data_IF_429261642214
#
_entry.id   IF_429261642214
#
_cell.length_a   1.000
_cell.length_b   1.000
_cell.length_c   1.000
_cell.angle_alpha   90.00
_cell.angle_beta   90.00
_cell.angle_gamma   90.00
#
_symmetry.space_group_name_H-M   'P 1'
#
loop_
_entity.id
_entity.type
_entity.pdbx_description
1 polymer ?
#
# COMPACT_ATOMS: atom_id res chain seq x y z
N UNK A 1 -7.80 11.48 -16.45
CA UNK A 1 -8.87 11.67 -17.41
C UNK A 1 -8.25 11.96 -18.89
N UNK A 2 -8.37 10.92 -19.58
CA UNK A 2 -7.74 10.46 -20.52
C UNK A 2 -8.47 11.35 -21.93
N UNK A 3 -8.40 12.79 -22.30
CA UNK A 3 -9.32 13.42 -23.26
C UNK A 3 -8.78 12.96 -24.61
N UNK A 4 -8.13 12.29 -24.87
CA UNK A 4 -7.25 11.74 -26.48
C UNK A 4 -8.15 10.31 -26.96
N UNK A 5 -9.43 9.53 -26.24
CA UNK A 5 -10.15 8.56 -26.33
C UNK A 5 -11.41 8.93 -27.30
N UNK A 6 -11.66 10.52 -27.11
CA UNK A 6 -12.95 10.87 -27.75
C UNK A 6 -12.59 12.16 -28.82
N UNK A 7 -10.85 11.88 -29.60
CA UNK A 7 -10.37 13.09 -30.28
C UNK A 7 -11.32 12.16 -32.06
N UNK A 8 -12.29 12.77 -32.12
CA UNK A 8 -12.75 11.95 -33.98
C UNK A 8 -12.03 12.44 -34.81
N UNK A 9 -10.84 13.54 -35.02
CA UNK A 9 -9.61 13.76 -35.34
C UNK A 9 -8.73 12.41 -35.53
N UNK A 10 -8.58 11.71 -34.53
CA UNK A 10 -7.65 10.53 -34.65
C UNK A 10 -8.25 9.25 -34.94
N UNK A 11 -9.32 9.38 -34.31
CA UNK A 11 -9.99 7.70 -34.42
C UNK A 11 -10.41 7.66 -35.72
N UNK A 12 -10.90 6.62 -36.61
CA UNK A 12 -10.55 6.49 -38.02
C UNK A 12 -12.53 6.07 -37.72
N UNK A 13 -13.14 5.62 -39.27
CA UNK A 13 -14.00 5.37 -38.89
C UNK A 13 -14.75 3.65 -38.93
N UNK A 14 -13.60 3.35 -38.93
CA UNK A 14 -14.11 1.58 -38.80
C UNK A 14 -13.84 1.41 -37.06
N UNK A 15 -12.86 2.37 -36.41
CA UNK A 15 -12.81 2.36 -34.95
C UNK A 15 -13.72 2.75 -34.12
N UNK A 16 -14.18 4.07 -34.93
CA UNK A 16 -15.24 4.46 -34.02
C UNK A 16 -16.91 4.05 -34.26
N UNK A 17 -16.76 2.84 -35.56
CA UNK A 17 -18.31 1.98 -35.52
C UNK A 17 -18.27 0.80 -34.49
N UNK A 18 -16.73 0.14 -34.62
CA UNK A 18 -16.41 -0.72 -33.58
C UNK A 18 -16.47 -0.47 -31.69
N UNK A 19 -16.24 0.91 -31.68
CA UNK A 19 -16.65 1.44 -30.12
C UNK A 19 -18.16 0.93 -30.06
N UNK A 20 -18.78 1.59 -30.90
CA UNK A 20 -20.56 1.49 -30.63
C UNK A 20 -21.13 0.35 -30.34
N UNK A 21 -20.38 -0.76 -31.31
CA UNK A 21 -21.40 -1.63 -32.04
C UNK A 21 -21.88 -1.68 -32.96
N UNK A 22 -21.54 -0.93 -33.94
CA UNK A 22 -22.54 -0.40 -35.29
C UNK A 22 -22.13 -1.99 -36.46
N UNK A 23 -22.55 -3.15 -35.93
CA UNK A 23 -22.03 -3.63 -36.51
C UNK A 23 -22.38 -4.03 -37.95
N UNK A 24 -23.35 -3.27 -38.71
CA UNK A 24 -23.88 -3.04 -40.19
C UNK A 24 -22.77 -2.21 -40.18
N UNK A 25 -22.01 -0.84 -39.99
CA UNK A 25 -20.54 -0.44 -40.53
C UNK A 25 -19.82 -0.78 -40.53
N UNK A 26 -19.49 -1.54 -39.43
CA UNK A 26 -18.20 -2.70 -39.21
C UNK A 26 -18.05 -3.38 -40.65
N UNK A 27 -18.88 -4.30 -40.53
CA UNK A 27 -19.09 -5.12 -42.05
C UNK A 27 -18.79 -3.92 -43.29
N UNK A 28 -18.93 -3.15 -43.53
CA UNK A 28 -18.90 -1.90 -44.91
C UNK A 28 -17.84 -2.06 -45.06
N UNK A 29 -17.02 -1.63 -43.63
CA UNK A 29 -15.93 -0.91 -43.64
C UNK A 29 -14.74 -1.33 -43.80
N UNK A 30 -14.69 -3.16 -42.83
CA UNK A 30 -13.68 -3.83 -43.29
C UNK A 30 -13.11 -4.07 -44.59
N UNK A 31 -14.51 -4.32 -45.63
CA UNK A 31 -13.90 -4.43 -46.96
C UNK A 31 -13.44 -3.47 -47.87
N UNK A 32 -12.83 -2.10 -46.97
CA UNK A 32 -12.36 -0.90 -47.67
C UNK A 32 -11.31 -0.47 -46.59
N UNK A 33 -11.39 -0.70 -45.42
CA UNK A 33 -10.32 -0.16 -44.48
C UNK A 33 -9.32 -1.52 -43.82
N UNK A 34 -8.27 -1.21 -43.47
CA UNK A 34 -7.21 -2.40 -42.90
C UNK A 34 -7.51 -1.85 -41.46
N UNK A 35 -8.27 -2.89 -40.80
CA UNK A 35 -8.36 -3.24 -39.10
C UNK A 35 -7.13 -3.04 -38.21
N UNK A 36 -6.29 -3.14 -38.56
CA UNK A 36 -4.86 -2.57 -37.50
C UNK A 36 -4.30 -1.27 -37.62
N UNK A 37 -4.84 -0.22 -38.38
CA UNK A 37 -4.94 0.75 -38.68
C UNK A 37 -5.08 1.73 -37.08
N UNK A 38 -3.66 2.16 -36.25
CA UNK A 38 -4.24 2.79 -34.99
C UNK A 38 -4.07 4.24 -35.40
N UNK A 39 -5.03 4.67 -33.99
CA UNK A 39 -5.16 6.00 -33.66
C UNK A 39 -3.60 6.50 -33.15
N UNK A 40 -3.59 7.85 -32.30
CA UNK A 40 -2.36 8.54 -31.88
C UNK A 40 -2.32 7.83 -30.48
N UNK A 41 -2.85 6.86 -29.98
CA UNK A 41 -2.94 6.03 -29.19
C UNK A 41 -2.19 4.74 -29.13
N UNK A 42 -2.17 4.35 -30.39
CA UNK A 42 -1.96 2.47 -31.02
C UNK A 42 -2.64 1.90 -30.64
N UNK A 43 -4.21 2.74 -30.16
CA UNK A 43 -5.44 1.67 -30.47
C UNK A 43 -6.47 1.63 -32.26
N UNK A 44 -5.79 0.12 -32.04
CA UNK A 44 -6.97 -0.12 -33.43
C UNK A 44 -8.63 -0.54 -33.28
N UNK A 45 -9.19 -1.02 -34.57
CA UNK A 45 -10.50 -1.26 -34.33
C UNK A 45 -10.86 -2.16 -33.27
N UNK A 46 -10.28 -3.04 -33.15
CA UNK A 46 -10.34 -4.50 -31.95
C UNK A 46 -9.82 -3.91 -30.42
N UNK A 47 -9.11 -2.92 -30.04
CA UNK A 47 -8.91 -2.59 -29.11
C UNK A 47 -10.23 -1.64 -28.40
N UNK A 48 -11.09 -0.95 -29.39
CA UNK A 48 -11.86 0.32 -28.94
C UNK A 48 -13.24 -1.15 -28.96
N UNK A 49 -13.49 -2.04 -29.91
CA UNK A 49 -14.53 -3.23 -29.72
C UNK A 49 -14.35 -3.68 -28.39
N UNK A 50 -12.87 -4.34 -27.44
CA UNK A 50 -12.71 -5.24 -26.93
C UNK A 50 -13.03 -4.51 -25.73
N UNK A 51 -11.94 -2.92 -25.38
CA UNK A 51 -12.49 -2.13 -24.48
C UNK A 51 -13.99 -1.89 -24.03
N UNK A 52 -14.90 -1.46 -24.73
CA UNK A 52 -16.43 -1.24 -24.86
C UNK A 52 -17.29 -2.18 -24.57
N UNK A 53 -16.76 -3.81 -24.47
CA UNK A 53 -17.60 -4.75 -25.08
C UNK A 53 -18.57 -5.00 -26.23
N UNK A 54 -18.02 -4.92 -27.26
CA UNK A 54 -18.99 -4.45 -28.47
C UNK A 54 -18.24 -5.89 -29.27
N UNK A 55 -19.25 -6.94 -28.22
CA UNK A 55 -19.29 -7.99 -28.86
C UNK A 55 -19.20 -8.73 -30.32
N UNK A 56 -20.53 -8.50 -30.62
CA UNK A 56 -20.53 -8.57 -32.39
C UNK A 56 -19.80 -8.16 -33.13
N UNK A 57 -19.35 -6.56 -32.74
CA UNK A 57 -18.31 -5.98 -33.90
C UNK A 57 -17.20 -6.81 -33.53
N UNK A 58 -16.75 -7.22 -32.34
CA UNK A 58 -15.43 -7.76 -32.40
C UNK A 58 -15.36 -9.21 -32.78
N UNK A 59 -16.39 -10.07 -32.48
CA UNK A 59 -16.46 -11.32 -33.42
C UNK A 59 -16.13 -10.95 -35.04
N UNK A 60 -16.95 -10.16 -35.75
CA UNK A 60 -16.53 -9.96 -36.79
C UNK A 60 -15.29 -9.35 -37.31
N UNK A 61 -14.28 -8.02 -36.73
CA UNK A 61 -13.24 -8.00 -37.01
C UNK A 61 -12.36 -9.09 -36.40
N UNK A 62 -12.11 -9.77 -35.71
CA UNK A 62 -11.52 -11.37 -35.25
C UNK A 62 -11.51 -12.20 -36.94
N UNK A 63 -12.52 -12.22 -37.12
CA UNK A 63 -13.12 -13.23 -38.21
C UNK A 63 -12.18 -12.73 -39.48
N UNK A 64 -11.77 -11.26 -40.17
CA UNK A 64 -10.80 -11.17 -40.52
C UNK A 64 -9.19 -11.72 -41.01
N UNK A 65 -9.42 -11.71 -41.80
CA UNK A 65 -7.93 -12.70 -42.52
C UNK A 65 -6.48 -11.93 -41.97
N UNK A 66 -6.29 -10.99 -41.71
CA UNK A 66 -4.94 -9.95 -42.18
C UNK A 66 -5.21 -9.59 -40.27
N UNK A 67 -6.51 -9.95 -39.26
CA UNK A 67 -6.11 -9.17 -38.18
C UNK A 67 -5.05 -9.58 -37.04
N UNK A 68 -4.61 -8.52 -36.39
CA UNK A 68 -3.55 -9.24 -35.61
C UNK A 68 -4.17 -8.63 -33.82
N UNK A 69 -4.22 -9.63 -33.60
CA UNK A 69 -5.13 -9.91 -32.55
C UNK A 69 -4.32 -9.41 -31.07
N UNK A 70 -2.69 -9.94 -31.52
CA UNK A 70 -1.50 -9.37 -29.98
C UNK A 70 -1.29 -8.31 -30.11
N UNK A 71 -1.31 -7.25 -31.42
CA UNK A 71 -1.18 -5.95 -31.52
C UNK A 71 -1.50 -5.28 -30.21
N UNK A 72 -0.67 -4.22 -29.37
CA UNK A 72 -0.62 -3.65 -28.55
C UNK A 72 -0.27 -2.47 -28.99
N UNK A 73 -0.88 -1.27 -27.80
CA UNK A 73 -0.81 0.02 -27.54
C UNK A 73 0.24 0.75 -27.34
N UNK A 74 0.38 1.74 -27.37
CA UNK A 74 1.91 2.69 -27.09
C UNK A 74 2.28 2.02 -25.67
N UNK A 75 0.96 2.08 -25.05
CA UNK A 75 1.03 1.55 -23.15
C UNK A 75 1.12 -0.15 -23.29
N UNK A 76 1.65 -0.78 -24.62
CA UNK A 76 1.79 -2.32 -24.21
C UNK A 76 0.37 -2.82 -24.01
N UNK A 77 -0.73 -2.32 -24.13
CA UNK A 77 -1.99 -2.87 -24.20
C UNK A 77 -2.54 -3.82 -25.39
N UNK A 78 -2.91 -4.62 -24.94
CA UNK A 78 -3.30 -5.85 -25.78
C UNK A 78 -4.93 -5.59 -25.78
N UNK A 79 -5.88 -5.73 -27.00
CA UNK A 79 -7.29 -5.75 -26.87
C UNK A 79 -7.76 -7.13 -25.60
N UNK A 80 -7.75 -8.15 -25.14
CA UNK A 80 -7.59 -8.93 -23.77
C UNK A 80 -7.59 -7.75 -22.70
N UNK A 81 -6.21 -7.35 -22.52
CA UNK A 81 -5.88 -6.74 -21.72
C UNK A 81 -7.07 -5.62 -21.52
N UNK A 82 -6.76 -4.72 -22.57
CA UNK A 82 -7.57 -3.60 -22.75
C UNK A 82 -9.45 -4.14 -21.70
N UNK A 83 -10.05 -5.36 -22.25
CA UNK A 83 -11.12 -6.00 -21.86
C UNK A 83 -11.39 -6.39 -20.52
N UNK A 84 -10.24 -6.74 -19.71
CA UNK A 84 -10.17 -7.21 -18.58
C UNK A 84 -9.74 -5.66 -17.85
N UNK A 85 -9.43 -4.49 -18.09
CA UNK A 85 -9.12 -3.50 -17.52
C UNK A 85 -10.56 -2.96 -17.49
N UNK A 86 -11.70 -2.56 -18.79
CA UNK A 86 -12.64 -2.12 -18.73
C UNK A 86 -13.82 -3.14 -18.17
N UNK A 87 -13.73 -4.32 -17.63
CA UNK A 87 -14.42 -5.04 -17.29
C UNK A 87 -15.73 -5.72 -18.02
N UNK A 88 -15.19 -5.80 -19.31
CA UNK A 88 -16.14 -6.28 -20.65
C UNK A 88 -16.35 -7.85 -20.28
N UNK A 89 -17.73 -8.51 -21.12
CA UNK A 89 -18.38 -9.56 -20.45
C UNK A 89 -17.28 -10.80 -20.41
N UNK A 90 -17.48 -11.70 -19.77
CA UNK A 90 -17.23 -13.29 -20.02
C UNK A 90 -17.31 -13.24 -21.62
N UNK A 91 -17.94 -13.46 -21.98
CA UNK A 91 -17.90 -13.61 -23.83
C UNK A 91 -16.98 -13.32 -24.56
N UNK A 92 -16.78 -12.03 -24.62
CA UNK A 92 -16.00 -10.80 -25.01
C UNK A 92 -14.38 -11.42 -24.71
N UNK A 93 -14.09 -11.55 -23.64
CA UNK A 93 -12.76 -12.45 -22.94
C UNK A 93 -12.88 -13.31 -23.77
N UNK A 94 -13.62 -14.91 -23.47
CA UNK A 94 -13.75 -16.22 -23.83
C UNK A 94 -13.37 -16.17 -25.98
N UNK A 95 -14.11 -14.95 -26.14
CA UNK A 95 -13.65 -15.20 -27.45
C UNK A 95 -12.20 -14.69 -28.40
N UNK A 96 -11.72 -14.00 -27.25
CA UNK A 96 -10.66 -12.88 -27.58
C UNK A 96 -9.37 -14.54 -27.19
N UNK A 97 -9.48 -15.12 -25.98
CA UNK A 97 -8.30 -16.23 -25.67
C UNK A 97 -8.90 -17.62 -26.47
N UNK A 98 -9.94 -17.70 -27.42
CA UNK A 98 -9.88 -18.63 -28.13
C UNK A 98 -9.55 -18.25 -29.74
N UNK A 99 -8.50 -17.03 -29.26
CA UNK A 99 -7.57 -16.53 -31.20
C UNK A 99 -6.51 -17.07 -31.19
N UNK A 100 -5.67 -17.09 -30.19
CA UNK A 100 -4.46 -17.45 -30.04
C UNK A 100 -3.67 -17.48 -28.48
N UNK A 101 -2.99 -18.70 -28.43
CA UNK A 101 -3.31 -19.47 -27.15
C UNK A 101 -2.19 -18.34 -26.18
N UNK A 102 -1.28 -17.78 -26.46
CA UNK A 102 -0.20 -16.92 -26.07
C UNK A 102 -0.79 -15.67 -25.55
N UNK A 103 -2.18 -15.02 -25.99
CA UNK A 103 -2.73 -13.66 -25.74
C UNK A 103 -2.55 -13.50 -24.16
N UNK A 104 -3.14 -14.46 -23.81
CA UNK A 104 -3.42 -15.02 -22.12
C UNK A 104 -1.99 -14.17 -21.13
N UNK A 105 -0.77 -14.24 -22.02
CA UNK A 105 0.45 -14.53 -21.10
C UNK A 105 1.19 -12.87 -21.58
N UNK A 106 0.73 -12.14 -22.86
CA UNK A 106 1.45 -10.85 -23.02
C UNK A 106 0.69 -9.80 -22.29
N UNK A 107 1.76 -9.09 -21.45
CA UNK A 107 1.80 -7.95 -20.82
C UNK A 107 1.97 -6.79 -21.06
N UNK A 108 1.38 -5.91 -20.15
CA UNK A 108 2.09 -4.61 -20.59
C UNK A 108 3.18 -3.73 -20.98
N UNK A 109 3.46 -2.69 -20.80
CA UNK A 109 4.94 -1.83 -20.55
C UNK A 109 5.35 -2.02 -19.11
N UNK A 110 4.52 -1.91 -18.21
CA UNK A 110 4.86 -2.58 -16.52
C UNK A 110 4.62 -3.89 -15.86
N UNK A 111 4.60 -4.64 -17.25
CA UNK A 111 4.99 -6.17 -17.23
C UNK A 111 3.13 -6.36 -16.41
N UNK A 112 2.52 -5.63 -16.26
CA UNK A 112 1.33 -5.93 -15.80
C UNK A 112 0.16 -6.90 -16.56
N UNK A 113 -0.24 -8.48 -16.07
CA UNK A 113 -1.18 -9.30 -17.15
C UNK A 113 -2.12 -8.93 -17.00
N UNK A 114 -2.89 -9.73 -17.78
CA UNK A 114 -4.55 -9.59 -17.79
C UNK A 114 -4.88 -10.41 -16.27
N UNK A 115 -4.09 -11.38 -15.72
CA UNK A 115 -4.43 -12.03 -14.84
C UNK A 115 -4.28 -10.88 -13.12
N UNK A 116 -3.47 -10.62 -13.40
CA UNK A 116 -3.23 -8.95 -12.61
C UNK A 116 -4.26 -8.40 -12.26
N UNK A 117 -5.16 -7.61 -13.37
CA UNK A 117 -5.95 -6.86 -13.86
C UNK A 117 -7.07 -7.66 -12.89
N UNK A 118 -7.31 -9.06 -13.61
CA UNK A 118 -8.44 -9.72 -12.88
C UNK A 118 -8.48 -9.74 -11.32
N UNK A 119 -7.00 -10.27 -10.87
CA UNK A 119 -7.10 -10.40 -9.91
C UNK A 119 -7.32 -9.15 -8.65
N UNK A 120 -6.64 -8.17 -9.22
CA UNK A 120 -6.77 -6.87 -8.29
C UNK A 120 -8.50 -6.18 -8.31
N UNK A 121 -9.09 -6.77 -9.38
CA UNK A 121 -10.88 -6.76 -9.50
C UNK A 121 -11.48 -7.53 -8.87
N UNK A 122 -11.14 -8.54 -8.41
CA UNK A 122 -12.15 -9.52 -7.76
C UNK A 122 -12.73 -10.55 -8.67
N UNK A 123 -12.19 -10.58 -10.16
CA UNK A 123 -13.41 -11.21 -10.84
C UNK A 123 -13.28 -12.85 -11.55
N UNK A 124 -13.59 -13.54 -10.56
CA UNK A 124 -13.53 -15.24 -10.33
C UNK A 124 -13.70 -15.68 -11.47
N UNK A 125 -14.40 -15.87 -12.43
CA UNK A 125 -14.75 -16.16 -13.57
C UNK A 125 -14.09 -15.80 -14.52
N UNK A 126 -13.21 -14.78 -14.79
CA UNK A 126 -12.87 -14.34 -15.71
C UNK A 126 -10.77 -14.85 -15.23
N UNK A 127 -10.52 -14.74 -14.09
CA UNK A 127 -9.27 -15.43 -13.35
C UNK A 127 -9.26 -17.12 -13.69
N UNK A 128 -10.55 -17.81 -13.39
CA UNK A 128 -10.56 -19.09 -13.92
C UNK A 128 -9.96 -19.14 -15.19
N UNK A 129 -10.94 -18.33 -16.08
CA UNK A 129 -11.07 -18.46 -17.75
C UNK A 129 -9.32 -18.80 -18.12
N UNK A 130 -8.93 -17.21 -17.45
CA UNK A 130 -7.13 -16.86 -17.97
C UNK A 130 -6.28 -18.07 -17.80
N UNK A 131 -6.71 -19.08 -16.18
CA UNK A 131 -5.99 -19.86 -15.53
C UNK A 131 -6.29 -21.11 -16.76
N UNK A 132 -7.24 -21.42 -17.29
CA UNK A 132 -7.76 -22.48 -18.12
C UNK A 132 -7.25 -22.35 -19.31
N UNK A 133 -6.99 -21.12 -19.70
CA UNK A 133 -6.42 -20.79 -21.05
C UNK A 133 -4.84 -20.92 -20.43
N UNK A 134 -4.09 -20.94 -19.82
CA UNK A 134 -2.38 -21.11 -19.31
C UNK A 134 -2.10 -20.21 -18.84
N UNK A 135 -2.79 -19.28 -18.38
CA UNK A 135 -1.88 -17.86 -17.46
C UNK A 135 -1.31 -18.05 -16.70
N UNK A 136 0.13 -17.26 -16.58
CA UNK A 136 1.04 -17.72 -15.74
C UNK A 136 0.37 -17.15 -14.19
N UNK A 137 0.09 -18.10 -13.44
CA UNK A 137 0.11 -17.96 -11.95
C UNK A 137 0.97 -16.58 -11.09
N UNK A 138 2.34 -17.23 -11.15
CA UNK A 138 3.15 -15.93 -10.54
C UNK A 138 3.77 -15.27 -11.35
N UNK A 139 3.05 -14.88 -12.31
CA UNK A 139 3.57 -13.80 -13.36
C UNK A 139 4.10 -12.66 -12.47
N UNK A 140 4.97 -11.96 -12.70
CA UNK A 140 5.52 -10.76 -11.78
C UNK A 140 5.27 -9.08 -12.61
N UNK A 141 5.08 -8.11 -12.52
CA UNK A 141 5.03 -6.74 -12.77
C UNK A 141 6.36 -6.40 -12.34
N UNK A 142 5.85 -5.08 -12.63
CA UNK A 142 7.05 -4.47 -13.01
C UNK A 142 7.71 -3.63 -11.34
N UNK A 143 6.96 -3.95 -10.66
CA UNK A 143 7.54 -3.56 -9.05
C UNK A 143 7.34 -5.37 -8.24
N UNK A 144 7.67 -6.41 -8.78
CA UNK A 144 7.82 -7.84 -8.78
C UNK A 144 6.32 -8.18 -8.25
N UNK A 145 5.42 -7.82 -7.91
CA UNK A 145 4.11 -8.06 -7.45
C UNK A 145 3.03 -9.65 -8.72
N UNK A 146 2.73 -9.80 -7.75
CA UNK A 146 2.36 -11.27 -8.51
C UNK A 146 0.82 -11.21 -7.94
N UNK A 147 -0.16 -11.86 -9.24
CA UNK A 147 -1.58 -11.68 -8.93
C UNK A 147 -2.18 -12.37 -7.58
N UNK A 148 -1.44 -12.89 -6.61
CA UNK A 148 -1.61 -13.12 -5.14
C UNK A 148 -1.36 -11.73 -4.58
N UNK A 149 -0.15 -10.71 -4.70
CA UNK A 149 0.11 -10.07 -4.06
C UNK A 149 -1.31 -8.60 -4.31
N UNK A 150 -1.55 -8.36 -5.66
CA UNK A 150 -2.44 -7.88 -6.35
C UNK A 150 -4.37 -7.83 -5.34
N UNK A 151 -4.39 -9.39 -5.75
CA UNK A 151 -5.82 -9.75 -4.96
C UNK A 151 -5.54 -9.72 -3.09
N UNK A 152 -4.81 -9.64 -2.36
CA UNK A 152 -4.32 -9.69 -1.16
C UNK A 152 -4.55 -8.09 -1.23
N UNK A 153 -3.57 -7.31 -1.37
CA UNK A 153 -3.83 -5.63 -1.23
C UNK A 153 -4.97 -5.13 -1.61
N UNK A 154 -5.66 -5.57 -2.67
CA UNK A 154 -6.93 -5.21 -2.87
C UNK A 154 -8.38 -6.08 -2.06
N UNK A 155 -7.49 -6.44 -1.21
CA UNK A 155 -8.60 -7.13 -0.23
C UNK A 155 -9.92 -8.15 -0.51
N UNK A 156 -9.40 -9.09 -2.15
CA UNK A 156 -10.06 -10.14 -2.80
C UNK A 156 -9.72 -11.25 -2.13
N UNK A 157 -10.54 -11.30 -0.43
CA UNK A 157 -10.14 -12.86 0.14
C UNK A 157 -10.63 -14.51 -1.19
N UNK A 158 -12.18 -14.09 -1.80
CA UNK A 158 -12.31 -15.84 -2.80
C UNK A 158 -10.82 -15.49 -3.90
N UNK A 159 -10.40 -14.58 -4.31
CA UNK A 159 -9.02 -14.62 -5.49
C UNK A 159 -8.02 -15.10 -4.92
N UNK A 160 -8.15 -14.52 -3.40
CA UNK A 160 -6.60 -15.33 -2.68
C UNK A 160 -6.64 -16.91 -2.32
N UNK A 161 -7.40 -16.99 -2.08
CA UNK A 161 -8.14 -18.54 -2.18
C UNK A 161 -7.70 -19.10 -3.36
N UNK A 162 -8.39 -18.85 -4.18
CA UNK A 162 -8.64 -19.15 -5.71
C UNK A 162 -7.18 -19.74 -5.95
N UNK A 163 -6.00 -18.75 -5.94
CA UNK A 163 -5.06 -18.57 -6.68
C UNK A 163 -4.21 -19.69 -5.86
N UNK A 164 -4.64 -18.93 -4.64
CA UNK A 164 -2.94 -20.44 -3.72
C UNK A 164 -4.07 -22.16 -4.25
N UNK A 165 -5.11 -22.44 -4.41
CA UNK A 165 -5.22 -23.17 -4.93
C UNK A 165 -5.09 -23.92 -6.57
N UNK A 166 -4.65 -22.41 -6.83
CA UNK A 166 -3.88 -22.69 -8.51
C UNK A 166 -2.57 -22.66 -8.83
N UNK A 167 -2.10 -23.34 -7.65
CA UNK A 167 -0.59 -22.98 -7.23
C UNK A 167 0.26 -22.21 -6.74
N UNK A 168 -0.16 -20.66 -6.73
CA UNK A 168 0.49 -19.38 -6.59
C UNK A 168 1.46 -19.87 -5.47
N UNK A 169 2.39 -19.04 -6.04
CA UNK A 169 3.50 -18.80 -4.54
C UNK A 169 2.97 -18.10 -3.63
N UNK A 170 2.92 -18.37 -1.67
CA UNK A 170 2.33 -17.84 -1.30
C UNK A 170 3.16 -17.02 -0.40
N UNK A 171 4.52 -17.25 -0.53
CA UNK A 171 5.30 -16.57 0.22
C UNK A 171 6.59 -16.05 -0.91
N UNK A 172 6.25 -15.50 -2.30
CA UNK A 172 6.82 -14.99 -3.35
C UNK A 172 7.35 -13.59 -3.06
N UNK A 173 8.25 -13.24 -2.93
CA UNK A 173 8.53 -11.72 -2.93
C UNK A 173 8.85 -10.74 -3.59
N UNK A 174 7.97 -9.60 -3.83
CA UNK A 174 7.96 -8.17 -4.58
C UNK A 174 9.93 -7.69 -4.50
N UNK A 175 9.97 -6.46 -5.66
CA UNK A 175 11.23 -6.43 -5.30
C UNK A 175 11.52 -5.71 -4.04
N UNK A 176 10.41 -4.90 -3.45
CA UNK A 176 10.60 -4.41 -2.04
C UNK A 176 10.39 -5.07 -1.02
N UNK A 177 10.23 -6.98 -1.55
CA UNK A 177 10.78 -7.52 -0.52
C UNK A 177 9.40 -8.14 0.58
N UNK A 178 8.19 -7.34 0.27
CA UNK A 178 6.80 -8.40 0.66
C UNK A 178 6.77 -9.47 0.37
N UNK A 179 5.69 -9.70 0.70
CA UNK A 179 4.86 -10.88 0.90
C UNK A 179 3.36 -10.54 0.74
N UNK A 180 2.41 -11.67 -0.18
CA UNK A 180 1.25 -11.22 0.12
C UNK A 180 0.50 -11.34 1.28
N UNK A 181 1.03 -12.08 2.49
CA UNK A 181 0.56 -11.62 3.90
C UNK A 181 0.99 -10.41 4.12
N UNK A 182 1.98 -9.54 4.00
CA UNK A 182 2.23 -8.52 4.11
C UNK A 182 1.27 -7.07 3.36
N UNK A 183 0.72 -7.68 2.12
CA UNK A 183 -0.07 -7.02 1.30
C UNK A 183 -1.26 -6.95 2.39
N UNK A 184 -1.89 -7.87 2.36
CA UNK A 184 -2.72 -8.59 2.94
C UNK A 184 -3.72 -7.79 4.50
N UNK A 185 -2.00 -7.81 5.25
CA UNK A 185 -1.86 -7.44 6.71
C UNK A 185 -2.32 -5.21 6.53
N UNK A 186 -1.40 -4.84 5.42
CA UNK A 186 -1.48 -3.31 5.54
C UNK A 186 -2.74 -3.03 4.64
N UNK A 187 -3.53 -3.98 4.24
CA UNK A 187 -4.79 -3.37 3.59
C UNK A 187 -5.71 -3.65 4.59
N UNK A 188 -5.46 -4.67 5.26
CA UNK A 188 -6.32 -4.78 6.49
C UNK A 188 -7.96 -5.65 6.45
N UNK A 189 -7.18 -6.92 5.97
CA UNK A 189 -8.42 -7.45 5.25
C UNK A 189 -8.54 -9.12 6.26
N UNK A 190 -8.84 -9.49 6.85
CA UNK A 190 -9.00 -10.68 7.95
C UNK A 190 -9.19 -11.82 6.85
N UNK A 191 -10.28 -11.65 6.07
CA UNK A 191 -10.26 -13.13 5.65
C UNK A 191 -8.90 -13.05 4.56
N UNK A 192 -8.29 -12.22 3.95
CA UNK A 192 -7.33 -12.54 3.07
C UNK A 192 -5.95 -13.28 4.04
N UNK A 193 -5.79 -12.55 5.21
CA UNK A 193 -4.55 -13.31 6.29
C UNK A 193 -5.41 -14.56 6.64
N UNK A 194 -6.38 -14.71 6.83
CA UNK A 194 -6.66 -15.98 7.26
C UNK A 194 -6.64 -17.38 5.76
N UNK A 195 -6.64 -16.95 4.87
CA UNK A 195 -6.98 -17.43 3.94
C UNK A 195 -5.00 -17.75 3.31
N UNK A 196 -4.40 -16.70 3.59
CA UNK A 196 -2.97 -16.81 3.36
C UNK A 196 -2.30 -18.13 4.39
N UNK A 197 -2.97 -17.62 5.69
CA UNK A 197 -2.28 -18.16 7.09
C UNK A 197 -1.93 -19.72 6.68
N UNK A 198 -2.00 -20.58 6.64
CA UNK A 198 -1.95 -22.04 6.48
C UNK A 198 -0.86 -21.84 5.70
N UNK A 199 -0.63 -21.17 4.52
CA UNK A 199 0.81 -21.53 3.77
C UNK A 199 1.98 -20.43 3.79
N UNK A 200 2.02 -19.66 5.68
CA UNK A 200 2.99 -19.62 6.43
C UNK A 200 3.64 -20.21 6.81
N UNK A 201 5.15 -20.01 6.26
CA UNK A 201 6.22 -21.04 7.14
C UNK A 201 7.01 -19.80 7.86
N UNK A 202 7.02 -18.67 8.45
CA UNK A 202 7.28 -17.68 9.25
C UNK A 202 6.48 -16.60 9.60
N UNK A 203 5.59 -16.38 10.08
CA UNK A 203 5.05 -15.06 10.81
C UNK A 203 5.75 -14.01 10.84
N UNK A 204 6.58 -13.85 11.16
CA UNK A 204 7.87 -12.93 11.55
C UNK A 204 8.98 -12.82 10.14
N UNK A 205 8.52 -13.06 9.02
CA UNK A 205 9.22 -12.60 7.74
C UNK A 205 9.37 -11.07 7.61
N UNK A 206 10.44 -10.78 7.82
CA UNK A 206 10.64 -8.98 7.32
C UNK A 206 10.77 -8.75 6.18
N UNK A 207 9.61 -8.12 5.42
CA UNK A 207 10.15 -7.13 4.19
C UNK A 207 11.10 -6.50 4.15
N UNK A 208 11.97 -5.59 2.89
CA UNK A 208 12.94 -5.32 2.58
C UNK A 208 13.14 -3.98 3.50
N UNK A 209 12.11 -3.50 3.70
CA UNK A 209 12.96 -2.28 4.99
C UNK A 209 12.65 -2.83 6.52
N UNK A 210 12.38 -3.96 6.91
CA UNK A 210 12.39 -4.82 8.33
C UNK A 210 11.65 -4.65 8.48
N UNK A 211 10.03 -4.34 7.99
CA UNK A 211 8.60 -4.54 8.66
C UNK A 211 7.94 -5.98 8.94
N UNK A 212 7.64 -5.69 9.33
CA UNK A 212 6.91 -7.68 9.79
C UNK A 212 5.19 -7.56 9.25
N UNK A 213 4.74 -8.31 8.92
CA UNK A 213 3.22 -8.33 9.10
C UNK A 213 2.62 -8.36 10.00
N UNK A 214 2.94 -7.88 11.30
CA UNK A 214 2.11 -7.09 12.57
C UNK A 214 2.38 -5.74 12.69
N UNK A 215 3.77 -5.53 12.05
CA UNK A 215 3.77 -4.06 12.09
C UNK A 215 2.79 -3.21 10.99
N UNK A 216 2.87 -3.67 9.85
CA UNK A 216 2.09 -3.67 8.67
C UNK A 216 0.11 -3.56 8.81
N UNK A 217 -0.10 -4.68 10.05
CA UNK A 217 -1.23 -4.51 10.39
C UNK A 217 -1.17 -3.22 11.76
N UNK A 218 -0.61 -3.25 12.33
CA UNK A 218 -0.68 -2.06 13.11
C UNK A 218 -0.52 -0.78 12.72
N UNK A 219 0.33 -0.80 11.54
CA UNK A 219 0.32 0.77 10.64
C UNK A 219 -1.37 0.67 10.64
N UNK A 220 -1.97 -0.23 9.56
CA UNK A 220 -3.41 -0.07 9.63
C UNK A 220 -4.16 0.29 10.30
N UNK A 221 -3.99 0.21 11.34
CA UNK A 221 -5.28 0.14 12.31
C UNK A 221 -5.82 -1.03 12.69
N UNK A 222 -5.81 -2.23 12.09
CA UNK A 222 -6.58 -3.63 12.03
C UNK A 222 -6.34 -4.14 13.47
N UNK A 223 -6.84 -3.90 14.75
CA UNK A 223 -7.07 -4.97 15.48
C UNK A 223 -7.35 -6.16 15.59
N UNK A 224 -8.07 -6.64 15.20
CA UNK A 224 -8.31 -7.67 14.20
C UNK A 224 -7.60 -8.88 14.10
N UNK A 225 -6.60 -8.26 13.04
CA UNK A 225 -5.45 -8.91 12.43
C UNK A 225 -4.23 -8.98 13.52
N UNK A 226 -4.30 -7.74 14.12
CA UNK A 226 -2.93 -7.70 15.75
C UNK A 226 -3.52 -8.69 16.41
N UNK A 227 -4.55 -8.74 16.60
CA UNK A 227 -4.76 -9.96 17.68
C UNK A 227 -4.82 -11.23 17.00
N UNK A 228 -5.04 -11.34 16.01
CA UNK A 228 -5.03 -13.13 14.65
C UNK A 228 -3.44 -13.25 15.04
N UNK A 229 -3.07 -12.04 14.19
CA UNK A 229 -1.14 -12.44 14.39
C UNK A 229 -0.35 -13.00 15.64
N UNK A 230 -0.92 -12.64 16.91
CA UNK A 230 -0.39 -12.21 18.06
C UNK A 230 -0.65 -13.62 18.36
N UNK A 231 -1.91 -14.18 18.43
CA UNK A 231 -2.35 -15.72 18.75
C UNK A 231 -1.81 -17.16 17.92
N UNK A 232 -1.26 -16.28 16.96
CA UNK A 232 -0.41 -17.16 15.96
C UNK A 232 1.16 -17.03 16.03
N UNK A 233 1.48 -16.06 17.43
CA UNK A 233 2.89 -16.15 17.67
C UNK A 233 3.72 -15.60 17.07
N UNK A 234 3.30 -14.40 16.02
CA UNK A 234 4.36 -13.26 15.54
C UNK A 234 4.49 -12.69 16.99
N UNK A 235 5.69 -12.45 16.62
CA UNK A 235 6.65 -11.28 18.03
C UNK A 235 6.33 -9.92 17.88
N UNK A 236 5.86 -9.15 19.07
CA UNK A 236 5.81 -8.51 18.81
C UNK A 236 7.36 -6.94 19.62
N UNK A 237 8.49 -7.90 19.49
CA UNK A 237 9.74 -7.32 19.94
C UNK A 237 10.68 -7.20 18.80
N UNK A 238 9.99 -7.73 17.25
CA UNK A 238 10.85 -7.10 16.57
C UNK A 238 10.85 -5.76 16.16
N UNK A 239 12.25 -5.24 15.12
CA UNK A 239 12.29 -4.26 14.83
C UNK A 239 12.05 -3.68 13.42
N UNK A 240 11.97 -2.80 12.59
CA UNK A 240 11.94 -2.17 11.34
C UNK A 240 13.09 -1.73 11.34
N UNK A 241 13.74 -1.14 10.04
CA UNK A 241 15.51 -0.72 9.74
C UNK A 241 15.76 0.83 10.64
N UNK A 242 14.35 1.43 10.64
CA UNK A 242 14.57 2.56 11.49
C UNK A 242 14.61 2.36 13.28
N UNK A 243 14.45 0.91 13.61
CA UNK A 243 14.43 0.79 14.70
C UNK A 243 12.97 0.78 15.88
N UNK A 244 12.30 0.53 14.80
CA UNK A 244 10.92 1.30 15.60
C UNK A 244 10.19 -0.47 15.99
N UNK A 245 10.15 -0.75 16.88
CA UNK A 245 8.57 -1.57 17.35
C UNK A 245 7.23 -1.78 16.94
N UNK A 246 6.46 -2.58 16.67
CA UNK A 246 4.94 -2.52 16.05
C UNK A 246 4.01 -1.50 17.57
N UNK A 247 4.76 -1.50 18.73
CA UNK A 247 4.48 -0.50 19.65
C UNK A 247 4.39 0.75 19.01
N UNK A 248 5.82 1.27 18.62
CA UNK A 248 5.92 2.79 18.15
C UNK A 248 5.34 3.36 17.27
N UNK A 249 4.79 1.82 16.34
CA UNK A 249 4.31 2.11 15.12
C UNK A 249 2.54 2.33 15.31
N UNK A 250 1.82 2.01 16.51
CA UNK A 250 0.64 2.04 16.91
C UNK A 250 0.37 3.63 17.52
N UNK A 251 1.44 4.14 18.44
CA UNK A 251 1.73 5.47 19.28
C UNK A 251 1.72 6.45 18.00
N UNK A 252 2.63 6.12 16.91
CA UNK A 252 2.96 7.25 15.61
C UNK A 252 1.35 7.56 14.89
N UNK A 253 0.93 6.33 15.01
CA UNK A 253 -0.58 6.14 14.01
C UNK A 253 -1.60 6.64 14.85
N UNK A 254 -1.96 6.56 16.22
CA UNK A 254 -2.35 6.92 17.25
C UNK A 254 -3.96 5.92 17.60
N UNK A 255 -3.52 4.49 17.42
CA UNK A 255 -4.36 3.50 17.58
C UNK A 255 -3.95 2.93 19.06
N UNK A 256 -5.24 4.14 20.03
CA UNK A 256 -4.75 3.41 21.54
C UNK A 256 -5.61 1.84 21.83
N UNK A 257 -6.19 1.40 21.15
CA UNK A 257 -6.26 0.12 21.81
C UNK A 257 -5.14 -1.06 20.72
N UNK A 258 -4.77 -1.09 19.77
CA UNK A 258 -3.38 -1.80 19.49
C UNK A 258 -2.81 -1.56 20.54
N UNK A 259 -2.46 -0.19 20.89
CA UNK A 259 -1.23 -0.30 21.49
C UNK A 259 -0.85 -0.27 23.13
N UNK A 260 -2.76 -0.55 23.24
CA UNK A 260 -2.61 -1.13 24.96
C UNK A 260 -2.23 -2.60 24.57
N UNK A 261 -3.14 -3.51 23.87
CA UNK A 261 -2.67 -4.43 23.69
C UNK A 261 -0.60 -5.12 23.18
N UNK A 262 -0.46 -4.43 22.28
CA UNK A 262 1.21 -4.25 22.28
C UNK A 262 1.56 -4.01 23.34
N UNK A 263 1.69 -2.76 23.98
CA UNK A 263 2.10 -2.83 25.70
C UNK A 263 1.82 -3.29 26.71
N UNK A 264 1.14 -4.42 26.86
CA UNK A 264 1.05 -5.17 27.24
C UNK A 264 1.81 -6.58 27.36
N UNK A 265 2.48 -7.01 26.00
CA UNK A 265 3.02 -8.03 25.20
C UNK A 265 4.59 -7.26 25.48
N UNK A 266 4.92 -6.47 25.19
CA UNK A 266 6.21 -6.01 25.13
C UNK A 266 7.15 -5.86 26.64
N UNK A 267 8.51 -6.55 26.80
CA UNK A 267 9.32 -6.12 27.59
C UNK A 267 9.71 -4.82 28.15
N UNK A 268 9.50 -4.44 29.39
CA UNK A 268 9.69 -3.17 29.81
C UNK A 268 11.18 -2.82 29.41
N UNK A 269 11.85 -3.58 29.51
CA UNK A 269 13.68 -3.53 28.50
C UNK A 269 13.49 -2.66 27.40
N UNK A 270 12.37 -2.99 26.58
CA UNK A 270 12.86 -3.13 25.20
C UNK A 270 11.96 -1.62 24.71
N UNK A 271 11.32 -1.09 25.88
CA UNK A 271 10.15 0.23 26.20
C UNK A 271 11.57 1.37 25.65
N UNK A 272 11.59 2.25 24.69
CA UNK A 272 12.61 3.84 25.00
C UNK A 272 11.80 4.63 26.10
N UNK A 273 12.49 5.44 26.78
CA UNK A 273 12.36 6.47 27.60
C UNK A 273 11.49 7.86 27.06
N UNK A 274 12.04 7.90 26.00
CA UNK A 274 11.52 8.80 24.83
C UNK A 274 9.97 8.86 24.49
N UNK A 275 9.74 7.77 24.68
CA UNK A 275 8.20 7.49 24.01
C UNK A 275 7.16 8.22 24.23
N UNK A 276 7.15 8.70 25.92
CA UNK A 276 6.44 9.56 26.61
C UNK A 276 6.28 10.79 25.87
N UNK A 277 7.78 11.26 25.39
CA UNK A 277 7.82 12.50 25.03
C UNK A 277 7.31 13.07 23.56
N UNK A 278 7.56 11.30 22.66
CA UNK A 278 6.74 11.45 21.43
C UNK A 278 5.29 11.64 21.22
N UNK A 279 4.65 10.75 22.56
CA UNK A 279 3.72 10.72 22.70
C UNK A 279 2.76 11.91 22.61
N UNK A 280 3.63 12.91 23.66
CA UNK A 280 2.92 14.47 23.42
C UNK A 280 3.61 15.29 22.57
N UNK A 281 4.08 14.63 21.52
CA UNK A 281 4.08 15.72 20.48
C UNK A 281 2.57 16.21 19.68
N UNK A 282 2.32 17.09 19.88
CA UNK A 282 1.19 17.70 18.71
C UNK A 282 0.56 16.84 17.51
N UNK A 283 1.54 16.06 16.98
CA UNK A 283 1.29 15.53 15.59
C UNK A 283 1.20 14.34 16.04
N UNK A 284 1.79 13.58 17.05
CA UNK A 284 0.71 12.28 17.74
C UNK A 284 -0.09 11.90 18.55
N UNK A 285 -0.48 13.24 19.04
CA UNK A 285 -1.18 13.52 20.48
C UNK A 285 -2.27 12.65 20.51
N UNK A 286 -2.33 11.18 21.20
CA UNK A 286 -3.49 11.02 21.58
C UNK A 286 -3.34 10.65 23.25
N UNK A 287 -4.95 11.38 23.85
CA UNK A 287 -4.96 10.42 25.23
C UNK A 287 -5.25 9.43 25.44
N UNK A 288 -5.81 8.43 24.97
CA UNK A 288 -5.71 7.36 25.61
C UNK A 288 -4.14 6.90 25.37
N UNK A 289 -3.58 7.10 24.40
CA UNK A 289 -2.27 6.51 24.42
C UNK A 289 -1.21 7.00 25.93
N UNK A 290 -1.68 8.79 25.73
CA UNK A 290 -0.33 8.85 27.33
C UNK A 290 -1.41 8.56 28.87
N UNK A 291 -2.41 8.11 28.37
CA UNK A 291 -3.04 8.10 29.74
C UNK A 291 -2.64 6.28 30.12
N UNK A 292 -2.68 5.57 28.86
CA UNK A 292 -2.03 3.82 29.07
C UNK A 292 -0.69 3.68 29.33
N UNK A 293 -0.34 4.70 29.26
CA UNK A 293 1.34 4.55 29.04
C UNK A 293 1.59 5.51 30.28
N UNK A 294 0.98 6.26 31.22
CA UNK A 294 1.07 6.67 32.65
C UNK A 294 0.77 5.80 33.84
N UNK A 295 -0.42 5.08 33.42
CA UNK A 295 -1.12 3.95 33.93
C UNK A 295 -0.53 2.90 34.45
N UNK A 296 0.31 2.42 33.15
CA UNK A 296 0.81 1.21 33.18
C UNK A 296 2.17 1.41 34.04
N UNK A 297 3.03 -0.08 34.55
CA UNK A 297 3.73 0.50 35.62
C UNK A 297 5.31 -0.15 34.99
N UNK A 298 5.87 1.06 34.15
CA UNK A 298 7.18 0.90 33.66
C UNK A 298 8.15 1.72 34.59
N UNK A 299 7.47 1.36 35.98
CA UNK A 299 8.50 2.28 36.89
C UNK A 299 8.66 3.64 36.75
N UNK A 300 9.36 3.72 37.63
CA UNK A 300 9.72 5.78 38.41
C UNK A 300 10.56 6.49 37.18
N UNK A 301 11.51 5.29 36.55
CA UNK A 301 12.78 5.75 36.07
C UNK A 301 12.67 6.22 34.53
N UNK A 302 11.50 5.57 33.81
CA UNK A 302 11.03 5.69 32.98
C UNK A 302 10.72 7.11 32.73
N UNK A 303 9.60 7.33 33.65
CA UNK A 303 9.46 8.84 33.73
C UNK A 303 10.05 9.76 34.43
N UNK A 304 11.35 9.31 34.77
CA UNK A 304 12.20 10.17 34.74
C UNK A 304 13.22 11.05 33.68
N UNK A 305 12.74 12.20 32.89
CA UNK A 305 13.60 12.32 32.05
C UNK A 305 14.38 13.66 32.29
N UNK A 306 15.71 13.40 31.55
CA UNK A 306 16.73 13.67 31.55
C UNK A 306 16.82 14.71 30.60
N UNK A 307 16.66 16.46 31.06
CA UNK A 307 16.45 17.74 29.66
C UNK A 307 18.11 18.11 30.16
N UNK A 308 19.12 18.33 29.44
CA UNK A 308 20.36 18.69 29.87
C UNK A 308 20.23 20.25 28.98
N UNK A 309 20.40 21.04 29.62
CA UNK A 309 20.26 22.52 29.01
C UNK A 309 21.99 23.37 29.06
N UNK A 310 22.17 23.48 27.80
CA UNK A 310 22.88 24.10 27.55
C UNK A 310 23.47 25.72 27.82
N UNK A 311 24.26 25.90 28.74
CA UNK A 311 23.62 27.65 29.17
C UNK A 311 24.78 27.78 28.55
N UNK A 312 24.81 29.03 27.48
CA UNK A 312 25.89 30.29 27.02
C UNK A 312 26.43 31.12 28.28
N UNK A 313 27.17 31.27 29.03
CA UNK A 313 27.58 32.29 29.71
C UNK A 313 28.28 33.57 29.05
N UNK A 314 27.18 34.47 28.22
CA UNK A 314 27.92 35.28 28.27
C UNK A 314 28.46 36.76 29.34
N UNK A 315 29.58 36.93 29.35
CA UNK A 315 29.94 37.88 30.05
C UNK A 315 30.32 39.41 29.73
N UNK A 316 28.65 40.33 30.24
CA UNK A 316 28.55 41.23 30.04
C UNK A 316 28.17 42.28 31.17
N UNK A 317 29.18 43.04 31.58
CA UNK A 317 29.44 43.87 32.70
C UNK A 317 27.52 44.13 33.05
N UNK A 318 26.43 43.86 34.01
CA UNK A 318 25.48 43.92 34.16
C UNK A 318 24.53 43.02 33.67
N UNK A 319 23.64 41.71 34.35
CA UNK A 319 22.55 41.06 34.41
C UNK A 319 22.07 41.24 33.00
N UNK A 320 22.23 39.65 32.66
CA UNK A 320 21.35 38.67 32.21
C UNK A 320 21.88 37.21 31.66
N UNK A 321 21.72 36.71 32.40
CA UNK A 321 21.84 35.27 32.21
C UNK A 321 21.46 34.20 31.22
N UNK A 322 21.07 34.43 29.41
CA UNK A 322 20.39 33.69 28.79
C UNK A 322 20.37 32.26 28.66
N UNK A 323 19.26 31.59 28.97
CA UNK A 323 19.29 29.90 29.02
C UNK A 323 19.15 29.93 27.20
N UNK A 324 19.96 29.55 26.19
CA UNK A 324 20.02 28.69 25.17
C UNK A 324 20.09 27.49 25.48
N UNK A 325 18.63 27.22 25.24
CA UNK A 325 18.11 25.24 24.58
C UNK A 325 19.11 25.36 23.61
N UNK A 326 19.28 23.94 23.34
CA UNK A 326 20.12 23.44 22.32
C UNK A 326 19.92 24.07 20.46
N UNK A 327 18.78 24.61 20.55
CA UNK A 327 18.60 25.33 19.20
C UNK A 327 19.20 26.61 18.87
N UNK A 328 20.15 26.25 18.06
CA UNK A 328 20.79 27.51 17.42
C UNK A 328 19.74 28.59 16.86
N UNK A 329 19.15 29.41 17.09
CA UNK A 329 18.51 30.25 15.96
C UNK A 329 17.55 29.90 15.04
N UNK A 330 16.16 30.03 15.57
CA UNK A 330 15.07 30.14 14.74
C UNK A 330 14.42 31.45 15.48
N UNK A 331 14.68 32.60 15.54
CA UNK A 331 14.06 33.71 16.17
C UNK A 331 13.37 34.32 15.12
N UNK A 332 13.35 33.70 13.86
CA UNK A 332 12.34 34.45 12.68
C UNK A 332 12.21 33.49 11.60
N UNK A 333 11.28 33.11 11.93
CA UNK A 333 10.29 32.63 10.65
C UNK A 333 9.25 31.42 10.97
N UNK A 334 8.18 31.20 10.98
CA UNK A 334 7.20 30.46 11.48
C UNK A 334 6.45 30.07 12.96
N UNK A 335 5.52 30.47 13.40
CA UNK A 335 4.65 29.96 14.46
C UNK A 335 4.31 28.27 14.86
N UNK A 336 4.98 27.87 13.61
CA UNK A 336 4.74 26.38 13.68
C UNK A 336 5.84 25.58 14.00
N UNK A 337 6.71 25.38 14.25
CA UNK A 337 8.37 24.79 14.42
C UNK A 337 8.16 24.00 15.88
N UNK A 338 6.93 23.15 16.16
CA UNK A 338 6.49 22.25 17.08
C UNK A 338 8.16 20.87 17.59
N UNK A 339 8.76 22.08 18.20
CA UNK A 339 10.02 21.45 19.35
C UNK A 339 9.17 21.15 20.50
N UNK A 340 8.54 20.03 20.74
CA UNK A 340 8.03 19.97 22.17
C UNK A 340 9.20 19.85 23.22
N UNK A 341 9.59 20.76 23.83
CA UNK A 341 10.73 21.10 24.76
C UNK A 341 10.17 20.37 25.97
N UNK A 342 10.47 19.42 27.06
CA UNK A 342 10.35 18.87 28.41
C UNK A 342 9.33 19.96 29.10
N UNK A 343 9.97 21.22 28.82
CA UNK A 343 8.52 22.03 29.81
C UNK A 343 7.56 22.06 29.08
N UNK A 344 7.06 22.34 27.92
CA UNK A 344 6.26 22.76 27.40
C UNK A 344 5.06 20.92 27.75
N UNK A 345 5.66 19.79 27.79
CA UNK A 345 5.42 18.28 27.91
C UNK A 345 4.99 18.70 29.75
N UNK A 346 5.71 19.23 30.42
CA UNK A 346 5.00 19.13 31.67
C UNK A 346 4.15 20.14 31.91
N UNK A 347 3.71 21.63 31.23
CA UNK A 347 2.98 22.35 31.16
C UNK A 347 1.45 21.52 30.86
N UNK A 348 1.78 20.43 29.58
CA UNK A 348 0.58 20.32 29.36
C UNK A 348 -0.12 19.01 29.84
N UNK A 349 0.87 18.12 30.60
CA UNK A 349 0.04 16.86 31.89
C UNK A 349 -0.17 17.62 32.80
N UNK A 350 -0.05 18.93 32.94
CA UNK A 350 -0.23 19.92 34.71
C UNK A 350 -1.63 20.57 34.09
N UNK A 351 -2.14 21.04 32.56
CA UNK A 351 -3.29 21.04 32.39
C UNK A 351 -4.45 19.88 32.08
N UNK A 352 -3.47 19.01 32.06
CA UNK A 352 -4.65 17.68 32.12
C UNK A 352 -4.76 16.98 33.35
N UNK A 353 -4.33 17.57 34.44
CA UNK A 353 -3.76 16.85 36.21
C UNK A 353 -3.26 15.50 35.81
N UNK A 354 -2.33 15.46 35.53
CA UNK A 354 -1.32 13.76 34.90
C UNK A 354 -0.05 13.74 35.56
N UNK A 355 0.31 15.21 36.10
CA UNK A 355 1.93 15.29 36.88
C UNK A 355 1.97 14.46 37.43
N UNK A 356 1.30 13.85 38.84
CA UNK A 356 1.76 12.78 40.05
C UNK A 356 2.97 11.90 39.59
N UNK A 357 3.16 11.55 37.89
CA UNK A 357 3.52 10.38 38.24
C UNK A 357 5.06 10.78 37.26
N UNK A 358 5.62 12.12 36.59
CA UNK A 358 6.21 12.44 35.70
C UNK A 358 7.32 13.08 36.68
N UNK A 359 8.78 13.10 36.62
CA UNK A 359 9.86 14.00 37.44
C UNK A 359 10.42 14.54 36.18
N UNK A 360 10.92 15.64 36.06
CA UNK A 360 11.65 16.16 34.89
C UNK A 360 12.78 16.91 35.83
N UNK A 361 14.24 15.99 35.89
CA UNK A 361 15.48 16.47 36.44
C UNK A 361 16.28 17.43 35.37
N UNK A 362 15.84 18.66 35.50
CA UNK A 362 17.15 19.53 34.41
C UNK A 362 18.49 19.92 34.81
N UNK A 363 19.69 19.38 33.99
CA UNK A 363 20.60 19.03 34.07
C UNK A 363 21.45 20.42 33.24
N UNK A 364 21.94 21.47 34.30
CA UNK A 364 22.65 22.25 33.54
C UNK A 364 23.59 22.54 33.24
N UNK A 365 23.85 22.24 31.91
CA UNK A 365 25.56 21.88 31.30
C UNK A 365 25.93 23.73 30.98
N UNK A 366 26.95 24.50 31.82
CA UNK A 366 27.53 25.69 31.06
C UNK A 366 28.70 25.28 30.63
N UNK A 367 28.83 26.40 29.42
CA UNK A 367 29.94 25.80 28.73
C UNK A 367 30.91 27.08 28.80
N UNK A 368 31.51 27.40 29.41
CA UNK A 368 32.37 28.17 29.55
C UNK A 368 33.72 28.52 28.37
N UNK A 369 33.22 30.05 27.73
CA UNK A 369 34.06 30.34 26.75
C UNK A 369 34.89 31.75 27.01
#
# INVERSE_FOLDING_TARGET
MDFSAFNPLSSNSLSLAARINDVAKVKRLLKKQNPDLTDNRGWTCLHEAAANDSYESLELIIKHPNIRVTDETFEGHTALYLACIKRASIRTIKLLLETVDEIANIVSIEMVSPLHIASGQGRIDVIQMLLDYGAYVDVQDFDGDTPLHDAAFKSRSEVVNLLLHAGAQPEKRNEKGYTPLHLACFAGCIEAVIELFPFVTDVDLQAGNGETALMLATQRGSQTIVEYLIQNKADPHITNVDGDLPLNIALVHGHSDIFRILLSLTNKEKIKKDMIIVACKPYYFNMDIITTLLESDLGPDFFNIEEILYVKFEKIDGIMASVATGAHTLHELLPYTLACEPMQILKFLHDLNLLDRISVDVSVVGVDI
#
